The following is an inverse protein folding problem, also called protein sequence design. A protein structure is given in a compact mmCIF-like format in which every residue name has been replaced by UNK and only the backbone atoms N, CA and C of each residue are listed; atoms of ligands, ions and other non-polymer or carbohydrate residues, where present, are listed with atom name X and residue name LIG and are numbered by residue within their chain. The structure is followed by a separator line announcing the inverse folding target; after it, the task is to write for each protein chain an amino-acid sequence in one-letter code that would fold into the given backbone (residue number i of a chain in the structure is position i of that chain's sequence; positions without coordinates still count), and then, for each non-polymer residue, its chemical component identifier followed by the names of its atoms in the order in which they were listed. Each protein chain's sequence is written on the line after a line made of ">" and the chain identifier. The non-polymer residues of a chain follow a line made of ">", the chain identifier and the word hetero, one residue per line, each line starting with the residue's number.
data_IF_775390894655
#
_entry.id   IF_775390894655
#
_cell.length_a   1.000
_cell.length_b   1.000
_cell.length_c   1.000
_cell.angle_alpha   90.00
_cell.angle_beta   90.00
_cell.angle_gamma   90.00
#
_symmetry.space_group_name_H-M   'P 1'
#
loop_
_entity.id
_entity.type
_entity.pdbx_description
1 polymer ?
#
# COMPACT_ATOMS: atom_id res chain seq x y z
N UNK A 1 7.27 -14.35 13.29
CA UNK A 1 7.80 -14.73 11.80
C UNK A 1 7.45 -13.70 10.88
N UNK A 2 8.37 -12.71 10.39
CA UNK A 2 8.20 -11.64 9.24
C UNK A 2 7.61 -12.72 8.15
N UNK A 3 6.25 -13.17 7.75
CA UNK A 3 6.19 -13.88 6.65
C UNK A 3 6.83 -13.07 5.20
N UNK A 4 7.85 -13.29 4.57
CA UNK A 4 8.70 -12.92 3.60
C UNK A 4 7.75 -13.26 2.45
N UNK A 5 7.38 -12.54 1.14
CA UNK A 5 6.71 -12.90 0.14
C UNK A 5 7.65 -13.91 -0.65
N UNK A 6 7.04 -14.89 -1.01
CA UNK A 6 7.50 -15.70 -2.34
C UNK A 6 8.46 -15.43 -3.34
N UNK A 7 7.80 -14.00 -3.91
CA UNK A 7 9.18 -13.33 -4.78
C UNK A 7 10.25 -12.78 -4.16
N UNK A 8 9.95 -12.29 -2.73
CA UNK A 8 11.20 -12.02 -2.15
C UNK A 8 12.40 -13.00 -1.61
N UNK A 9 11.47 -14.11 -1.83
CA UNK A 9 12.40 -15.49 -1.48
C UNK A 9 13.33 -16.02 -2.57
N UNK A 10 12.71 -15.84 -4.01
CA UNK A 10 12.82 -16.00 -5.39
C UNK A 10 13.96 -15.16 -5.88
N UNK A 11 14.01 -13.53 -5.53
CA UNK A 11 14.96 -13.10 -5.88
C UNK A 11 16.38 -13.11 -4.99
N UNK A 12 15.50 -13.31 -3.78
CA UNK A 12 17.31 -13.43 -3.07
C UNK A 12 17.72 -14.58 -3.88
N UNK A 13 17.14 -15.43 -3.99
CA UNK A 13 17.98 -17.39 -4.51
C UNK A 13 18.20 -16.61 -5.82
N UNK A 14 17.87 -16.24 -6.36
CA UNK A 14 18.18 -16.01 -7.93
C UNK A 14 19.67 -15.29 -7.89
N UNK A 15 19.57 -14.22 -6.96
CA UNK A 15 20.80 -13.34 -6.69
C UNK A 15 21.99 -13.95 -6.02
N UNK A 16 21.84 -15.07 -4.75
CA UNK A 16 22.78 -15.56 -4.35
C UNK A 16 22.97 -16.38 -5.54
N UNK A 17 22.23 -17.21 -6.28
CA UNK A 17 23.01 -17.95 -7.39
C UNK A 17 23.96 -17.51 -8.18
N UNK A 18 23.34 -15.99 -8.82
CA UNK A 18 23.95 -15.39 -9.86
C UNK A 18 25.68 -14.97 -9.09
N UNK A 19 25.94 -14.83 -7.92
CA UNK A 19 26.97 -14.53 -7.44
C UNK A 19 27.84 -15.79 -8.08
N UNK A 20 27.08 -17.02 -7.27
CA UNK A 20 28.12 -18.08 -7.21
C UNK A 20 28.70 -18.69 -8.31
N UNK A 21 27.69 -18.29 -9.44
CA UNK A 21 27.61 -18.26 -11.05
C UNK A 21 29.07 -17.26 -11.59
N UNK A 22 28.84 -15.96 -11.08
CA UNK A 22 29.82 -15.33 -11.16
C UNK A 22 31.22 -15.74 -10.82
N UNK A 23 31.48 -16.18 -9.81
CA UNK A 23 32.51 -16.45 -9.23
C UNK A 23 32.91 -17.86 -9.90
N UNK A 24 32.17 -18.88 -10.01
CA UNK A 24 32.55 -19.79 -11.35
C UNK A 24 33.12 -19.51 -12.49
N UNK A 25 32.31 -18.30 -13.10
CA UNK A 25 33.40 -17.71 -14.63
C UNK A 25 34.29 -17.10 -14.40
N UNK A 26 34.59 -16.24 -13.10
CA UNK A 26 35.79 -16.04 -12.69
C UNK A 26 37.03 -16.91 -12.71
N UNK A 27 36.88 -18.14 -11.99
CA UNK A 27 37.26 -19.74 -11.91
C UNK A 27 38.00 -20.20 -12.96
N UNK A 28 36.79 -20.02 -14.16
CA UNK A 28 37.02 -20.60 -15.31
C UNK A 28 37.96 -19.46 -16.17
N UNK A 29 37.98 -18.45 -16.43
CA UNK A 29 38.23 -17.77 -16.60
C UNK A 29 40.03 -17.82 -16.51
N UNK A 30 40.31 -17.01 -15.15
CA UNK A 30 41.63 -17.87 -14.72
C UNK A 30 42.38 -19.27 -14.88
N UNK A 31 41.50 -19.86 -15.18
CA UNK A 31 41.98 -21.50 -15.05
C UNK A 31 42.01 -21.67 -17.16
N UNK A 32 41.79 -20.74 -17.87
CA UNK A 32 41.53 -21.13 -18.95
C UNK A 32 40.71 -22.45 -19.34
N UNK A 33 39.49 -22.50 -18.33
CA UNK A 33 38.83 -23.58 -18.74
C UNK A 33 37.09 -23.00 -19.01
N UNK A 34 37.05 -22.71 -20.55
CA UNK A 34 35.93 -22.90 -21.40
C UNK A 34 35.29 -23.77 -21.44
N UNK A 35 33.87 -23.87 -21.27
CA UNK A 35 32.83 -24.99 -20.70
C UNK A 35 31.34 -24.18 -21.44
N UNK A 36 31.32 -24.34 -22.37
CA UNK A 36 29.85 -24.21 -23.04
C UNK A 36 28.80 -24.35 -22.27
N UNK A 37 28.81 -25.25 -21.77
CA UNK A 37 27.88 -25.79 -21.26
C UNK A 37 27.44 -24.58 -19.55
N UNK A 38 28.48 -23.96 -19.28
CA UNK A 38 28.24 -23.43 -18.02
C UNK A 38 28.14 -22.04 -18.88
N UNK A 39 28.58 -21.58 -19.33
CA UNK A 39 28.08 -20.13 -20.22
C UNK A 39 26.73 -20.30 -20.87
N UNK A 40 26.46 -21.22 -20.94
CA UNK A 40 25.21 -21.35 -21.23
C UNK A 40 23.82 -21.27 -20.47
N UNK A 41 24.02 -21.80 -19.18
CA UNK A 41 23.72 -21.84 -17.83
C UNK A 41 23.36 -20.38 -17.25
N UNK A 42 24.75 -19.82 -17.42
CA UNK A 42 24.69 -18.20 -16.96
C UNK A 42 24.02 -17.29 -17.94
N UNK A 43 23.96 -17.34 -19.24
CA UNK A 43 23.28 -16.86 -19.81
C UNK A 43 21.65 -17.40 -19.37
N UNK A 44 21.39 -18.11 -18.80
CA UNK A 44 19.67 -18.81 -18.62
C UNK A 44 19.37 -17.93 -17.47
N UNK A 45 20.56 -17.84 -16.42
CA UNK A 45 20.45 -17.16 -15.46
C UNK A 45 20.09 -15.73 -15.50
N UNK A 46 20.71 -15.01 -16.22
CA UNK A 46 20.74 -13.48 -16.33
C UNK A 46 19.47 -13.15 -17.01
N UNK A 47 18.88 -14.07 -17.76
CA UNK A 47 17.45 -14.16 -18.52
C UNK A 47 16.40 -14.14 -17.54
N UNK A 48 16.47 -15.46 -16.38
CA UNK A 48 15.67 -15.19 -15.37
C UNK A 48 15.71 -14.04 -14.47
N UNK A 49 16.94 -13.01 -13.91
CA UNK A 49 16.82 -12.23 -13.61
C UNK A 49 16.24 -10.91 -14.00
N UNK A 50 16.62 -10.69 -15.70
CA UNK A 50 15.54 -9.63 -15.96
C UNK A 50 14.37 -9.87 -16.12
N UNK A 51 13.68 -11.01 -16.15
CA UNK A 51 12.64 -11.46 -16.26
C UNK A 51 11.99 -11.17 -14.83
N UNK A 52 12.41 -11.44 -13.90
CA UNK A 52 11.64 -10.92 -12.46
C UNK A 52 12.26 -9.93 -12.00
N UNK A 53 13.67 -8.94 -12.61
CA UNK A 53 13.36 -7.54 -12.84
C UNK A 53 12.43 -6.64 -13.18
N UNK A 54 12.18 -7.44 -14.19
CA UNK A 54 10.71 -6.57 -15.39
C UNK A 54 9.35 -6.75 -14.89
N UNK A 55 9.29 -7.31 -13.43
CA UNK A 55 7.88 -7.57 -12.96
C UNK A 55 7.83 -6.11 -12.28
N UNK A 56 6.36 -5.70 -12.25
CA UNK A 56 5.97 -4.29 -11.50
C UNK A 56 5.84 -4.52 -10.13
N UNK A 57 6.29 -5.40 -9.64
CA UNK A 57 6.19 -5.55 -7.99
C UNK A 57 8.32 -5.55 -7.43
N UNK A 58 8.99 -5.41 -8.04
CA UNK A 58 10.57 -5.55 -7.96
C UNK A 58 11.04 -4.63 -7.54
N UNK A 59 10.59 -3.51 -6.98
CA UNK A 59 11.07 -2.73 -6.20
C UNK A 59 10.87 -2.97 -5.00
N UNK A 60 11.70 -2.77 -3.88
CA UNK A 60 11.26 -2.42 -3.12
C UNK A 60 10.54 -1.24 -2.19
N UNK A 61 9.28 -1.91 -2.12
CA UNK A 61 8.66 -0.27 -1.26
C UNK A 61 8.80 0.03 -0.16
N UNK A 62 10.00 1.72 -0.20
CA UNK A 62 10.34 2.15 0.92
C UNK A 62 9.34 2.62 1.25
N UNK A 63 8.91 2.65 2.33
CA UNK A 63 7.80 3.24 3.00
C UNK A 63 8.25 4.83 3.63
N UNK A 64 8.36 5.90 3.14
CA UNK A 64 8.54 7.59 3.32
C UNK A 64 8.32 6.91 5.29
N UNK A 65 9.48 7.32 6.11
CA UNK A 65 9.24 6.54 7.47
C UNK A 65 8.95 8.33 8.52
N UNK A 66 8.93 9.26 7.71
CA UNK A 66 8.53 10.10 8.51
C UNK A 66 6.97 10.75 8.14
N UNK A 67 5.99 9.75 7.45
CA UNK A 67 4.78 9.37 7.11
C UNK A 67 3.92 9.02 8.01
N UNK A 68 3.87 9.49 9.24
CA UNK A 68 2.81 9.14 10.21
C UNK A 68 1.22 9.47 9.67
N UNK A 69 0.24 8.66 10.09
CA UNK A 69 -1.00 9.25 10.02
C UNK A 69 -1.73 10.01 10.63
N UNK A 70 -2.05 11.08 10.63
CA UNK A 70 -3.30 12.06 11.36
C UNK A 70 -4.31 12.08 11.58
N UNK A 71 -4.82 10.59 11.73
CA UNK A 71 -6.08 10.39 11.99
C UNK A 71 -6.33 10.85 13.16
N UNK A 72 -5.63 10.01 14.43
CA UNK A 72 -5.60 10.77 15.94
C UNK A 72 -5.67 12.20 15.96
N UNK A 73 -5.07 13.10 15.51
CA UNK A 73 -5.06 14.25 15.42
C UNK A 73 -6.85 14.80 15.58
N UNK A 74 -7.26 14.59 13.51
CA UNK A 74 -8.33 14.84 13.63
C UNK A 74 -9.53 13.98 14.51
N UNK A 75 -9.49 13.11 14.80
CA UNK A 75 -10.80 12.60 15.50
C UNK A 75 -10.72 13.11 16.96
N UNK A 76 -9.29 13.34 18.11
CA UNK A 76 -9.33 13.40 19.21
C UNK A 76 -9.04 15.05 19.57
N UNK A 77 -7.96 15.69 18.96
CA UNK A 77 -6.93 16.36 19.28
C UNK A 77 -7.73 18.03 19.04
N UNK A 78 -8.21 18.04 17.68
CA UNK A 78 -8.62 19.19 17.25
C UNK A 78 -9.78 19.81 17.61
N UNK A 79 -10.19 21.38 17.24
CA UNK A 79 -11.45 21.63 17.88
C UNK A 79 -12.74 21.72 17.41
N UNK A 80 -13.76 21.46 17.78
CA UNK A 80 -15.07 21.17 16.77
C UNK A 80 -15.22 22.18 15.86
N UNK A 81 -14.93 23.54 16.24
CA UNK A 81 -14.95 24.64 14.82
C UNK A 81 -14.08 24.43 13.98
N UNK A 82 -12.67 23.73 14.27
CA UNK A 82 -12.26 23.31 13.49
C UNK A 82 -12.04 22.14 12.49
N UNK A 83 -12.69 21.20 13.35
CA UNK A 83 -13.28 19.90 12.76
C UNK A 83 -14.78 20.28 11.24
N UNK A 84 -15.40 21.18 11.91
CA UNK A 84 -16.44 21.65 11.02
C UNK A 84 -16.37 22.19 10.51
N UNK A 85 -15.12 23.01 10.22
CA UNK A 85 -14.31 23.15 8.56
C UNK A 85 -14.18 22.92 7.85
N UNK A 86 -13.37 21.49 8.74
CA UNK A 86 -12.25 20.37 7.80
C UNK A 86 -13.30 19.37 7.03
N UNK A 87 -14.30 18.88 7.70
CA UNK A 87 -15.14 17.66 7.38
C UNK A 87 -16.76 18.44 7.06
N UNK A 88 -16.81 19.49 7.10
CA UNK A 88 -18.10 20.33 6.82
C UNK A 88 -19.10 19.63 8.11
N UNK A 89 -19.34 19.05 8.78
CA UNK A 89 -19.84 18.25 9.36
C UNK A 89 -19.29 18.48 11.08
N UNK A 90 -20.34 18.11 11.87
CA UNK A 90 -20.17 18.56 13.51
C UNK A 90 -20.10 16.85 13.93
N UNK A 91 -18.93 16.95 14.74
CA UNK A 91 -18.73 15.78 15.70
C UNK A 91 -19.81 14.88 16.10
N UNK A 92 -20.86 15.45 16.59
CA UNK A 92 -21.99 14.92 16.75
C UNK A 92 -22.51 14.05 15.81
N UNK A 93 -22.70 14.35 14.20
CA UNK A 93 -23.37 13.74 13.35
C UNK A 93 -21.79 13.05 12.98
N UNK A 94 -21.03 13.38 12.93
CA UNK A 94 -20.13 12.23 12.39
C UNK A 94 -20.14 10.96 12.97
N UNK A 95 -20.25 10.87 14.56
CA UNK A 95 -20.70 9.68 15.19
C UNK A 95 -21.83 8.72 14.82
N UNK A 96 -23.45 9.91 14.39
CA UNK A 96 -23.86 9.09 13.65
C UNK A 96 -23.75 8.60 12.87
N UNK A 97 -23.54 8.69 11.63
CA UNK A 97 -23.11 8.73 10.91
C UNK A 97 -22.13 7.27 10.82
N UNK A 98 -21.31 7.46 11.47
CA UNK A 98 -20.46 6.55 11.94
C UNK A 98 -21.01 5.13 12.56
N UNK A 99 -21.89 4.82 13.18
CA UNK A 99 -22.61 4.30 14.11
C UNK A 99 -23.58 3.49 12.85
N UNK A 100 -23.90 3.85 11.58
CA UNK A 100 -24.96 3.73 11.10
C UNK A 100 -24.01 2.69 9.81
N UNK A 101 -22.74 3.44 9.65
CA UNK A 101 -22.27 2.46 8.32
C UNK A 101 -21.42 1.21 8.81
N UNK A 102 -20.88 1.73 10.15
CA UNK A 102 -20.02 0.60 11.17
C UNK A 102 -20.68 -0.78 10.60
N UNK A 103 -22.00 -1.33 10.79
CA UNK A 103 -22.13 -2.35 10.72
C UNK A 103 -22.19 -3.17 9.45
N UNK A 104 -21.83 -2.30 8.44
CA UNK A 104 -21.92 -2.40 6.99
C UNK A 104 -21.16 -3.71 6.51
N UNK A 105 -21.40 -4.65 5.56
CA UNK A 105 -20.87 -5.76 5.44
C UNK A 105 -18.80 -5.45 4.60
N UNK A 106 -19.10 -4.16 4.19
CA UNK A 106 -18.55 -3.30 3.40
C UNK A 106 -17.03 -3.45 4.44
N UNK A 107 -17.54 -3.17 5.65
CA UNK A 107 -16.07 -3.27 7.05
C UNK A 107 -15.98 -4.59 7.59
N UNK A 108 -16.61 -5.73 7.61
CA UNK A 108 -16.26 -6.51 8.06
C UNK A 108 -14.79 -7.24 7.51
N UNK A 109 -14.08 -7.87 9.01
CA UNK A 109 -12.83 -8.54 8.65
C UNK A 109 -12.96 -9.76 7.56
N UNK A 110 -12.24 -10.01 7.29
CA UNK A 110 -12.43 -11.63 6.22
C UNK A 110 -11.37 -12.16 7.01
N UNK A 111 -11.61 -13.39 7.10
CA UNK A 111 -10.40 -14.45 7.75
C UNK A 111 -9.36 -14.35 6.68
N UNK A 112 -8.49 -14.45 7.20
CA UNK A 112 -7.26 -14.68 6.73
C UNK A 112 -6.20 -13.50 6.00
N UNK A 113 -7.30 -12.02 6.15
CA UNK A 113 -6.61 -10.78 5.43
C UNK A 113 -6.60 -9.92 6.55
N UNK A 114 -5.62 -9.30 5.95
CA UNK A 114 -5.14 -7.85 7.21
C UNK A 114 -6.42 -6.96 7.70
N UNK A 115 -6.71 -6.87 9.05
CA UNK A 115 -7.59 -6.13 8.98
C UNK A 115 -7.89 -4.77 8.83
N UNK A 116 -8.81 -4.18 8.50
CA UNK A 116 -9.27 -2.85 8.08
C UNK A 116 -9.02 -2.03 8.91
N UNK A 117 -8.61 -0.45 8.46
CA UNK A 117 -8.49 0.08 8.91
C UNK A 117 -10.17 0.49 9.42
N UNK A 118 -9.91 1.11 10.78
CA UNK A 118 -11.03 1.79 11.71
C UNK A 118 -11.95 2.69 10.42
N UNK A 119 -13.23 2.29 10.73
CA UNK A 119 -14.08 3.19 9.80
C UNK A 119 -14.37 4.59 9.90
N UNK A 120 -14.25 4.87 10.90
CA UNK A 120 -13.78 6.28 11.70
C UNK A 120 -12.68 7.10 10.72
N UNK A 121 -11.88 6.51 9.97
CA UNK A 121 -10.61 6.71 9.30
C UNK A 121 -11.09 6.99 7.97
N UNK A 122 -11.78 5.75 7.68
CA UNK A 122 -12.52 6.01 6.04
C UNK A 122 -13.33 6.74 5.98
N UNK A 123 -14.26 7.36 6.97
CA UNK A 123 -15.47 8.62 7.07
C UNK A 123 -14.51 9.62 7.03
N UNK A 124 -13.97 9.87 7.81
CA UNK A 124 -12.47 11.29 7.57
C UNK A 124 -12.50 11.54 6.18
N UNK A 125 -11.43 10.89 5.47
CA UNK A 125 -11.56 10.63 4.49
C UNK A 125 -12.53 11.25 3.09
N UNK A 126 -13.69 10.44 3.38
CA UNK A 126 -14.90 10.12 2.50
C UNK A 126 -15.54 12.19 2.46
N UNK A 127 -15.62 12.61 3.49
CA UNK A 127 -15.97 14.08 3.62
C UNK A 127 -14.69 15.15 3.55
N UNK A 128 -13.57 14.81 3.94
CA UNK A 128 -12.65 16.09 3.69
C UNK A 128 -12.99 15.75 1.88
N UNK A 129 -12.89 14.69 1.67
CA UNK A 129 -13.16 14.60 -0.35
C UNK A 129 -14.45 15.14 -0.75
N UNK A 130 -15.37 15.07 -0.12
CA UNK A 130 -16.82 15.90 -0.10
C UNK A 130 -16.78 17.18 -0.57
N UNK A 131 -16.13 17.66 0.98
CA UNK A 131 -16.04 19.49 1.18
C UNK A 131 -14.65 20.23 0.91
N UNK A 132 -14.29 19.42 -0.29
CA UNK A 132 -12.90 19.76 -1.14
C UNK A 132 -12.77 20.24 -2.13
N UNK A 133 -13.67 21.68 -2.80
CA UNK A 133 -13.33 22.44 -4.25
C UNK A 133 -12.15 22.43 -4.80
N UNK A 134 -12.55 22.01 -6.07
CA UNK A 134 -11.64 21.97 -7.60
C UNK A 134 -10.51 21.20 -7.34
N UNK A 135 -9.20 21.85 -7.93
CA UNK A 135 -7.90 21.05 -8.26
C UNK A 135 -7.57 20.29 -6.53
N UNK A 136 -8.25 20.61 -5.74
CA UNK A 136 -7.50 20.06 -4.55
C UNK A 136 -7.68 18.93 -4.15
N UNK A 137 -8.55 18.02 -5.17
CA UNK A 137 -9.25 16.57 -4.80
C UNK A 137 -8.35 15.53 -5.51
N UNK A 138 -6.97 15.58 -5.58
CA UNK A 138 -6.12 14.76 -5.90
C UNK A 138 -6.21 13.84 -4.93
N UNK A 139 -6.03 12.18 -5.33
CA UNK A 139 -5.62 11.41 -4.51
C UNK A 139 -3.87 11.18 -3.63
N UNK A 140 -3.60 12.28 -4.34
CA UNK A 140 -1.83 12.54 -3.74
C UNK A 140 -2.00 13.48 -2.51
N UNK A 141 -3.01 14.79 -2.83
CA UNK A 141 -3.39 15.57 -1.41
C UNK A 141 -3.42 15.33 -0.45
N UNK A 142 -4.66 14.28 -0.98
CA UNK A 142 -5.79 13.63 0.51
C UNK A 142 -4.67 12.94 1.15
N UNK A 143 -4.00 11.82 0.16
CA UNK A 143 -2.80 10.99 0.72
C UNK A 143 -1.74 12.10 1.65
N UNK A 144 -1.13 12.95 1.03
CA UNK A 144 -0.19 13.56 2.08
C UNK A 144 -0.75 14.24 3.42
N UNK A 145 -2.62 14.57 3.18
CA UNK A 145 -3.54 15.58 4.29
C UNK A 145 -3.80 14.53 5.57
N UNK A 146 -3.73 13.45 5.35
CA UNK A 146 -3.65 12.04 5.78
C UNK A 146 -2.44 11.46 6.57
N UNK A 147 -1.49 11.55 5.92
CA UNK A 147 -0.42 10.76 5.74
C UNK A 147 -0.88 8.97 5.47
N UNK A 148 -0.99 8.50 4.34
CA UNK A 148 -1.99 7.45 3.86
C UNK A 148 -0.87 7.53 2.51
N UNK A 149 -1.54 6.28 1.73
CA UNK A 149 -0.71 6.20 0.63
C UNK A 149 -2.53 6.75 -0.11
N UNK A 150 -2.02 6.69 -1.34
CA UNK A 150 -2.63 7.47 -2.43
C UNK A 150 -3.98 6.50 -2.99
N UNK A 151 -3.16 5.01 -2.84
CA UNK A 151 -4.23 3.99 -3.47
C UNK A 151 -5.27 3.96 -2.37
N UNK A 152 -4.77 4.15 -0.94
CA UNK A 152 -5.98 4.29 -0.06
C UNK A 152 -6.55 5.17 0.37
N UNK A 153 -6.89 6.47 -0.45
CA UNK A 153 -7.73 7.72 -0.54
C UNK A 153 -8.88 7.20 -1.17
N UNK A 154 -8.94 6.10 -2.45
CA UNK A 154 -9.74 5.66 -3.25
C UNK A 154 -10.44 4.47 -2.89
N UNK A 155 -9.51 3.69 -2.06
CA UNK A 155 -10.36 2.74 -1.03
C UNK A 155 -11.28 3.02 0.00
N UNK A 156 -10.74 4.28 0.71
CA UNK A 156 -11.69 4.77 1.72
C UNK A 156 -12.69 5.40 0.98
N UNK A 157 -12.48 6.15 0.33
CA UNK A 157 -13.75 6.71 -0.44
C UNK A 157 -15.42 5.97 -0.82
N UNK A 158 -14.26 4.66 -1.77
CA UNK A 158 -15.39 3.78 -2.29
C UNK A 158 -16.22 2.87 -1.15
N UNK A 159 -15.63 2.71 -0.26
CA UNK A 159 -16.16 1.51 1.06
C UNK A 159 -17.19 2.78 1.96
N UNK A 160 -16.97 4.04 1.58
CA UNK A 160 -18.00 4.88 2.31
C UNK A 160 -19.00 5.02 1.48
N UNK A 161 -18.79 5.49 0.35
CA UNK A 161 -20.37 4.99 -0.74
C UNK A 161 -20.72 4.17 -1.08
N UNK A 162 -20.17 2.75 -1.07
CA UNK A 162 -20.93 1.07 -1.11
C UNK A 162 -21.65 1.28 0.36
N UNK A 163 -21.14 1.80 1.62
CA UNK A 163 -21.80 1.91 2.95
C UNK A 163 -23.14 2.44 3.22
N UNK A 164 -22.87 3.53 2.41
CA UNK A 164 -24.26 4.88 2.43
C UNK A 164 -24.76 4.30 1.47
N UNK A 165 -24.41 3.57 0.04
CA UNK A 165 -25.78 3.06 -0.98
C UNK A 165 -26.30 2.43 -0.31
N UNK A 166 -25.66 0.99 0.37
CA UNK A 166 -26.74 0.14 0.94
C UNK A 166 -27.84 0.71 2.46
N UNK A 167 -27.42 1.99 2.74
CA UNK A 167 -27.75 2.06 3.97
C UNK A 167 -29.48 3.09 3.50
N UNK A 168 -29.98 2.81 2.27
CA UNK A 168 -30.71 3.84 1.37
C UNK A 168 -31.88 2.63 0.97
N UNK A 169 -31.33 1.37 0.91
CA UNK A 169 -32.83 0.48 0.71
C UNK A 169 -32.69 -0.48 1.92
#
# INVERSE_FOLDING_TARGET
>A
MVKISERVHLLRNATAQLERRLFMRLCRELLDNEDSDEDELDQQCLQLLHAIERQRYSVVRRNDPFKRTRFHHFLFEIKDTRFRKLFRMERRSFHSILALIDQQPTFRSIHGKVTKAPVAHHLLVFLYYLGANGNAVSNEHLASFFGIGAGTVSLFIRRVTDAVVLLRD
#
